data_IF_233760257887
#
_entry.id   IF_233760257887
#
_cell.length_a   1.000
_cell.length_b   1.000
_cell.length_c   1.000
_cell.angle_alpha   90.00
_cell.angle_beta   90.00
_cell.angle_gamma   90.00
#
_symmetry.space_group_name_H-M   'P 1'
#
loop_
_entity.id
_entity.type
_entity.pdbx_description
1 polymer ?
#
# COMPACT_ATOMS: atom_id res chain seq x y z
N UNK A 1 8.87 24.67 -17.35
CA UNK A 1 9.45 24.45 -15.75
C UNK A 1 8.33 24.37 -14.99
N UNK A 2 7.17 23.36 -14.65
CA UNK A 2 5.89 23.80 -13.99
C UNK A 2 6.64 22.38 -12.71
N UNK A 3 7.20 23.03 -11.50
CA UNK A 3 8.07 22.23 -10.56
C UNK A 3 6.94 21.96 -9.34
N UNK A 4 5.66 21.68 -9.32
CA UNK A 4 5.08 21.61 -8.43
C UNK A 4 3.73 20.63 -8.09
N UNK A 5 3.84 19.66 -8.59
CA UNK A 5 3.49 18.29 -8.07
C UNK A 5 4.43 17.72 -6.95
N UNK A 6 4.92 18.07 -6.27
CA UNK A 6 5.73 17.15 -5.26
C UNK A 6 4.74 17.02 -4.20
N UNK A 7 3.56 16.75 -4.11
CA UNK A 7 2.44 16.41 -2.96
C UNK A 7 2.87 15.00 -2.76
N UNK A 8 3.73 14.74 -1.35
CA UNK A 8 3.36 14.18 -0.50
C UNK A 8 2.94 12.51 -0.80
N UNK A 9 3.71 12.27 -1.35
CA UNK A 9 4.05 10.43 -1.30
C UNK A 9 4.90 10.09 0.12
N UNK A 10 4.07 9.73 1.24
CA UNK A 10 5.20 9.44 2.03
C UNK A 10 5.53 7.51 1.54
N UNK A 11 5.07 7.42 0.67
CA UNK A 11 5.95 6.11 0.27
C UNK A 11 6.67 6.49 -1.14
N UNK A 12 7.58 6.97 -1.09
CA UNK A 12 9.36 6.83 -1.96
C UNK A 12 9.07 5.10 -1.73
N UNK A 13 9.10 4.70 -3.06
CA UNK A 13 9.50 3.12 -2.70
C UNK A 13 11.11 2.88 -2.53
N UNK A 14 11.31 3.20 -1.57
CA UNK A 14 12.55 2.18 -1.01
C UNK A 14 12.54 1.13 -1.84
N UNK A 15 13.55 1.05 -3.02
CA UNK A 15 14.39 -0.02 -3.81
C UNK A 15 15.40 -0.14 -3.01
N UNK A 16 15.13 -0.84 -1.94
CA UNK A 16 15.46 -1.48 -1.36
C UNK A 16 16.51 -2.73 -2.17
N UNK A 17 17.44 -2.31 -3.24
CA UNK A 17 18.37 -3.11 -3.90
C UNK A 17 18.93 -4.08 -2.65
N UNK A 18 18.63 -5.04 -1.72
CA UNK A 18 19.36 -5.94 -1.55
C UNK A 18 18.81 -7.44 -1.58
N UNK A 19 20.23 -8.16 -2.44
CA UNK A 19 19.70 -9.55 -2.68
C UNK A 19 20.16 -10.65 -2.06
N UNK A 20 19.29 -11.36 -2.36
CA UNK A 20 19.32 -12.94 -1.72
C UNK A 20 19.66 -13.17 -0.74
N UNK A 21 18.04 -13.25 0.19
CA UNK A 21 17.86 -14.70 0.78
C UNK A 21 16.21 -15.23 0.68
N UNK A 22 15.57 -15.72 -0.15
CA UNK A 22 14.71 -16.53 -0.09
C UNK A 22 13.51 -16.58 0.96
N UNK A 23 13.02 -15.49 1.12
CA UNK A 23 12.15 -14.63 2.10
C UNK A 23 10.86 -14.31 1.38
N UNK A 24 9.70 -15.64 1.59
CA UNK A 24 8.18 -15.03 0.97
C UNK A 24 7.89 -13.78 1.69
N UNK A 25 7.17 -12.69 1.09
CA UNK A 25 6.99 -11.49 1.02
C UNK A 25 5.47 -11.52 2.28
N UNK A 26 5.51 -9.95 3.23
CA UNK A 26 4.55 -10.85 4.28
C UNK A 26 3.53 -11.08 3.69
N UNK A 27 2.64 -10.93 2.33
CA UNK A 27 1.22 -11.64 2.06
C UNK A 27 1.13 -12.79 1.47
N UNK A 28 2.37 -13.30 0.72
CA UNK A 28 2.60 -14.96 0.64
C UNK A 28 3.21 -15.73 2.24
N UNK A 29 3.92 -15.04 2.65
CA UNK A 29 3.87 -15.37 4.29
C UNK A 29 2.73 -15.83 5.22
N UNK A 30 1.93 -14.66 5.23
CA UNK A 30 0.31 -14.54 5.59
C UNK A 30 -0.50 -15.72 5.13
N UNK A 31 -0.18 -16.05 3.65
CA UNK A 31 -1.22 -17.12 2.90
C UNK A 31 -0.55 -18.49 3.39
N UNK A 32 0.94 -18.42 3.46
CA UNK A 32 1.60 -19.82 3.69
C UNK A 32 1.99 -20.58 2.10
N UNK A 33 2.25 -19.38 1.70
CA UNK A 33 2.46 -19.68 0.09
C UNK A 33 3.92 -19.53 -0.43
N UNK A 34 4.43 -20.07 -1.65
CA UNK A 34 5.62 -19.73 -2.18
C UNK A 34 5.46 -18.30 -2.49
N UNK A 35 6.32 -17.31 -2.73
CA UNK A 35 6.69 -16.48 -3.41
C UNK A 35 7.06 -16.67 -4.73
N UNK A 36 6.67 -16.08 -5.20
CA UNK A 36 7.17 -16.07 -6.86
C UNK A 36 7.51 -15.00 -7.43
N UNK A 37 8.79 -14.66 -8.46
CA UNK A 37 9.19 -13.97 -8.98
C UNK A 37 8.35 -12.65 -9.26
N UNK A 38 7.44 -12.81 -9.95
CA UNK A 38 6.46 -11.97 -10.46
C UNK A 38 5.04 -11.49 -9.22
N UNK A 39 5.29 -12.08 -8.00
CA UNK A 39 4.31 -11.50 -7.19
C UNK A 39 4.31 -10.06 -7.37
N UNK A 40 2.61 -9.80 -7.17
CA UNK A 40 2.31 -8.67 -7.55
C UNK A 40 2.69 -8.04 -6.37
N UNK A 41 1.90 -8.47 -5.27
CA UNK A 41 2.74 -8.03 -3.89
C UNK A 41 3.93 -7.32 -3.10
N UNK A 42 4.76 -8.35 -3.84
CA UNK A 42 6.48 -8.41 -3.08
C UNK A 42 6.69 -6.92 -3.38
N UNK A 43 7.12 -6.06 -4.08
CA UNK A 43 7.46 -4.82 -4.53
C UNK A 43 7.19 -4.25 -3.02
N UNK A 44 5.88 -4.15 -2.52
CA UNK A 44 5.22 -3.34 -1.33
C UNK A 44 4.71 -4.08 0.15
N UNK A 45 5.42 -5.42 0.15
CA UNK A 45 5.10 -5.76 1.07
C UNK A 45 5.87 -6.75 1.65
N UNK A 46 7.56 -5.79 1.72
CA UNK A 46 8.65 -6.75 2.27
C UNK A 46 7.91 -7.61 3.79
N UNK A 47 9.15 -8.75 3.31
CA UNK A 47 9.05 -9.18 5.39
C UNK A 47 9.29 -9.02 5.94
N UNK A 48 9.90 -7.57 6.38
CA UNK A 48 9.70 -7.09 7.30
C UNK A 48 8.88 -6.49 7.93
N UNK A 49 8.04 -5.88 6.73
CA UNK A 49 6.85 -5.20 7.20
C UNK A 49 5.59 -5.78 7.04
N UNK A 50 5.23 -6.99 8.43
CA UNK A 50 4.16 -7.45 8.38
C UNK A 50 2.94 -6.62 8.79
N UNK A 51 3.37 -5.40 9.80
CA UNK A 51 2.04 -4.62 10.44
C UNK A 51 1.28 -3.87 9.06
N UNK A 52 1.83 -3.29 8.21
CA UNK A 52 1.17 -2.54 7.02
C UNK A 52 0.65 -3.43 6.33
N UNK A 53 1.13 -4.90 6.02
CA UNK A 53 0.23 -5.92 5.34
C UNK A 53 -0.94 -6.51 5.92
N UNK A 54 -0.56 -6.43 6.72
CA UNK A 54 -1.97 -6.80 8.40
C UNK A 54 -3.16 -5.34 8.19
N UNK A 55 -2.48 -4.30 7.93
CA UNK A 55 -3.42 -2.84 8.17
C UNK A 55 -4.30 -3.26 6.67
N UNK A 56 -3.47 -3.52 5.64
CA UNK A 56 -4.17 -3.25 4.21
C UNK A 56 -4.83 -4.64 3.90
N UNK A 57 -4.68 -5.55 4.40
CA UNK A 57 -4.99 -6.93 4.77
C UNK A 57 -6.39 -6.62 5.32
N UNK A 58 -6.52 -6.06 6.28
CA UNK A 58 -7.65 -6.10 6.79
C UNK A 58 -8.91 -5.21 6.40
N UNK A 59 -8.55 -4.22 5.21
CA UNK A 59 -9.35 -3.22 4.67
C UNK A 59 -9.74 -3.61 3.48
N UNK A 60 -8.99 -3.94 2.40
CA UNK A 60 -8.84 -4.79 1.30
C UNK A 60 -9.16 -6.31 1.00
N UNK A 61 -7.89 -7.08 2.07
CA UNK A 61 -8.04 -8.28 1.45
C UNK A 61 -6.78 -8.81 0.32
N UNK A 62 -5.73 -9.59 0.19
CA UNK A 62 -5.14 -10.29 -0.70
C UNK A 62 -5.94 -9.57 -2.08
N UNK A 63 -7.05 -10.67 -2.08
CA UNK A 63 -7.71 -10.75 -3.69
C UNK A 63 -8.09 -8.88 -4.60
N UNK A 64 -8.80 -8.69 -3.36
CA UNK A 64 -9.11 -6.99 -4.12
C UNK A 64 -7.31 -6.15 -4.43
N UNK A 65 -6.56 -6.09 -3.72
CA UNK A 65 -5.65 -5.04 -4.00
C UNK A 65 -4.84 -6.24 -5.13
N UNK A 66 -5.27 -7.37 -5.19
CA UNK A 66 -4.69 -7.92 -6.36
C UNK A 66 -5.28 -7.59 -8.00
N UNK A 67 -6.71 -7.81 -7.85
CA UNK A 67 -7.42 -7.35 -8.65
C UNK A 67 -7.40 -5.79 -9.25
N UNK A 68 -7.27 -5.05 -8.15
CA UNK A 68 -6.93 -3.53 -9.02
C UNK A 68 -6.12 -3.64 -9.01
N UNK A 69 -4.63 -3.95 -9.12
CA UNK A 69 -3.28 -3.69 -9.97
C UNK A 69 -3.45 -4.67 -10.73
N UNK A 70 -4.09 -5.74 -11.32
CA UNK A 70 -4.19 -6.76 -12.20
C UNK A 70 -5.16 -5.58 -13.67
N UNK A 71 -5.92 -4.93 -12.88
CA UNK A 71 -6.81 -4.30 -13.77
C UNK A 71 -6.05 -2.33 -14.33
N UNK A 72 -5.09 -2.31 -13.48
CA UNK A 72 -3.99 -1.13 -13.65
C UNK A 72 -2.69 -1.32 -14.91
N UNK A 73 -2.82 -0.13 -15.62
CA UNK A 73 -1.20 0.15 -15.89
C UNK A 73 0.05 -0.18 -15.23
N UNK A 74 1.15 -0.67 -15.73
CA UNK A 74 2.36 -0.77 -14.84
C UNK A 74 2.79 0.36 -13.68
N UNK A 75 2.93 1.65 -14.52
CA UNK A 75 3.03 2.72 -13.87
C UNK A 75 2.43 3.20 -12.67
N UNK A 76 1.07 2.75 -13.00
CA UNK A 76 -0.11 3.39 -11.93
C UNK A 76 -0.23 2.52 -10.50
N UNK A 77 0.51 0.92 -10.94
CA UNK A 77 0.52 0.41 -9.77
C UNK A 77 1.14 0.68 -7.98
N UNK A 78 1.89 1.56 -8.55
CA UNK A 78 2.83 2.03 -7.40
C UNK A 78 2.10 3.14 -6.53
N UNK A 79 0.87 4.06 -7.30
CA UNK A 79 0.58 5.10 -6.76
C UNK A 79 -0.82 4.36 -6.42
N UNK A 80 -1.74 3.56 -6.87
CA UNK A 80 -2.72 2.92 -6.13
C UNK A 80 -2.04 1.54 -4.93
N UNK A 81 -1.20 1.59 -4.80
CA UNK A 81 -0.73 0.27 -3.68
C UNK A 81 -0.14 1.51 -2.33
N UNK A 82 0.53 2.45 -2.74
CA UNK A 82 0.62 3.77 -1.95
C UNK A 82 -0.79 4.23 -1.47
N UNK A 83 -1.85 4.17 -1.73
CA UNK A 83 -3.41 5.16 -1.59
C UNK A 83 -3.64 3.92 -0.74
N UNK A 84 -3.65 2.71 -1.40
CA UNK A 84 -4.64 1.85 -0.24
C UNK A 84 -3.47 1.08 0.73
N UNK A 85 -2.58 1.75 0.74
CA UNK A 85 -1.98 1.27 1.98
C UNK A 85 -2.15 2.55 2.95
N UNK A 86 -1.95 4.13 2.24
CA UNK A 86 -2.43 5.10 2.98
C UNK A 86 -3.85 4.75 3.57
N UNK A 87 -4.81 4.15 3.20
CA UNK A 87 -6.39 4.17 3.16
C UNK A 87 -6.09 2.90 4.44
N UNK A 88 -5.38 2.24 4.40
CA UNK A 88 -5.47 1.27 5.55
C UNK A 88 -4.98 1.66 6.88
N UNK A 89 -3.66 2.42 6.89
CA UNK A 89 -3.45 2.60 8.14
C UNK A 89 -4.47 3.63 8.32
N UNK A 90 -4.94 4.67 7.85
CA UNK A 90 -6.00 5.68 8.40
C UNK A 90 -7.19 4.88 8.92
N UNK A 91 -7.53 3.96 8.18
CA UNK A 91 -8.87 2.95 8.84
C UNK A 91 -8.24 2.55 9.99
N UNK A 92 -7.01 2.08 10.54
CA UNK A 92 -6.48 1.15 11.49
C UNK A 92 -6.67 2.61 12.88
N UNK A 93 -6.37 4.01 12.46
CA UNK A 93 -6.19 4.95 13.25
C UNK A 93 -7.90 5.15 13.57
N UNK A 94 -8.58 5.37 12.37
CA UNK A 94 -9.81 5.39 12.78
C UNK A 94 -10.96 4.29 12.25
N UNK A 95 -11.16 3.57 13.05
CA UNK A 95 -12.07 2.50 12.29
C UNK A 95 -13.28 2.72 11.84
N UNK A 96 -14.25 3.37 12.02
CA UNK A 96 -15.24 4.13 11.77
C UNK A 96 -15.25 4.99 10.66
N UNK A 97 -14.56 5.66 10.42
CA UNK A 97 -14.87 7.13 9.66
C UNK A 97 -13.67 6.84 8.42
N UNK A 98 -12.21 6.72 9.01
CA UNK A 98 -11.26 6.22 8.19
C UNK A 98 -10.92 7.10 7.69
N UNK A 99 -11.01 8.11 6.03
CA UNK A 99 -10.45 8.99 5.71
C UNK A 99 -11.56 10.18 5.60
N UNK A 100 -12.65 9.70 6.08
CA UNK A 100 -13.85 11.15 6.25
C UNK A 100 -13.53 12.05 7.19
N UNK A 101 -12.38 11.44 8.47
CA UNK A 101 -11.97 12.64 9.57
C UNK A 101 -10.99 13.61 8.92
N UNK A 102 -10.57 13.23 7.89
CA UNK A 102 -9.30 13.60 7.30
C UNK A 102 -9.62 15.15 6.34
N UNK A 103 -11.27 14.27 5.16
CA UNK A 103 -11.59 14.95 4.13
C UNK A 103 -12.47 16.14 5.36
N UNK A 104 -13.08 16.10 6.32
CA UNK A 104 -14.05 16.91 7.35
C UNK A 104 -13.52 17.92 7.75
N UNK A 105 -11.79 17.64 8.24
CA UNK A 105 -10.78 18.70 8.88
C UNK A 105 -10.45 19.38 7.91
N UNK A 106 -9.85 18.66 6.38
CA UNK A 106 -9.53 19.66 5.85
C UNK A 106 -11.05 20.96 5.15
N UNK A 107 -11.76 20.21 5.07
CA UNK A 107 -12.96 21.18 4.62
C UNK A 107 -13.05 22.41 5.38
N UNK A 108 -12.85 22.15 7.07
CA UNK A 108 -12.88 23.26 7.92
C UNK A 108 -12.29 24.32 8.37
N UNK A 109 -10.93 23.84 7.42
CA UNK A 109 -9.91 24.59 7.21
C UNK A 109 -10.19 25.84 6.31
N UNK A 110 -11.21 25.45 5.12
CA UNK A 110 -11.00 26.17 3.73
C UNK A 110 -12.47 27.12 4.14
N UNK A 111 -13.50 26.65 4.72
CA UNK A 111 -14.99 26.99 5.39
C UNK A 111 -13.97 28.27 6.20
#
# INVERSE_FOLDING_TARGET
MDSRVSVLSPYSPSYADDESASKACAACRFRRQKCKGDCLLAPFFPAADKSRFQKAHRLFGVSKMKKILESLLPHQRAVAMATMIYESEVHAASPDTGCLDIILQLHSQIE
#
